data_IF_222737083081
#
_entry.id   IF_222737083081
#
_cell.length_a   1.000
_cell.length_b   1.000
_cell.length_c   1.000
_cell.angle_alpha   90.00
_cell.angle_beta   90.00
_cell.angle_gamma   90.00
#
_symmetry.space_group_name_H-M   'P 1'
#
loop_
_entity.id
_entity.type
_entity.pdbx_description
1 polymer ?
#
# COMPACT_ATOMS: atom_id res chain seq x y z
N UNK A 1 -21.83 -2.92 10.01
CA UNK A 1 -21.04 -1.73 10.20
C UNK A 1 -21.25 -1.22 8.27
N UNK A 2 -21.72 -1.93 7.33
CA UNK A 2 -21.61 -1.28 6.29
C UNK A 2 -22.97 0.06 5.91
N UNK A 3 -24.05 0.07 6.49
CA UNK A 3 -24.96 1.37 6.17
C UNK A 3 -24.34 2.66 6.59
N UNK A 4 -23.64 2.69 7.73
CA UNK A 4 -23.08 3.95 8.17
C UNK A 4 -22.48 4.40 6.92
N UNK A 5 -21.62 4.49 6.25
CA UNK A 5 -20.99 4.65 5.10
C UNK A 5 -21.51 5.97 4.28
N UNK A 6 -22.75 5.72 3.22
CA UNK A 6 -23.71 6.11 2.62
C UNK A 6 -24.23 6.98 2.86
N UNK A 7 -24.98 7.45 4.04
CA UNK A 7 -25.52 8.55 4.80
C UNK A 7 -24.84 9.62 4.71
N UNK A 8 -25.29 10.84 4.31
CA UNK A 8 -24.44 12.18 4.14
C UNK A 8 -23.52 12.16 2.73
N UNK A 9 -24.03 11.58 1.76
CA UNK A 9 -23.57 11.89 0.35
C UNK A 9 -24.79 12.46 -0.52
N UNK A 10 -24.24 12.73 -1.24
CA UNK A 10 -25.85 12.86 -2.85
C UNK A 10 -24.97 14.28 -3.62
N UNK A 11 -24.99 13.28 -4.92
CA UNK A 11 -24.74 13.65 -6.14
C UNK A 11 -25.46 14.14 -7.13
N UNK A 12 -26.00 15.31 -7.94
CA UNK A 12 -27.15 15.77 -8.15
C UNK A 12 -27.24 15.85 -9.85
N UNK A 13 -25.61 15.66 -10.72
CA UNK A 13 -25.12 15.59 -11.78
C UNK A 13 -24.45 16.85 -12.25
N UNK A 14 -24.33 17.62 -11.29
CA UNK A 14 -22.96 18.70 -11.02
C UNK A 14 -22.06 19.04 -9.89
N UNK A 15 -23.04 18.70 -8.81
CA UNK A 15 -21.98 19.04 -7.46
C UNK A 15 -22.46 17.39 -6.97
N UNK A 16 -21.29 17.30 -6.06
CA UNK A 16 -21.27 16.33 -5.01
C UNK A 16 -20.79 16.89 -3.59
N UNK A 17 -22.55 16.61 -3.14
CA UNK A 17 -22.60 17.21 -1.63
C UNK A 17 -22.03 15.95 -0.68
N UNK A 18 -21.48 16.93 0.48
CA UNK A 18 -21.16 16.00 1.63
C UNK A 18 -20.92 16.83 2.83
N UNK A 19 -21.67 15.92 3.96
CA UNK A 19 -21.76 16.70 5.30
C UNK A 19 -20.99 15.78 6.10
N UNK A 20 -20.43 17.26 6.86
CA UNK A 20 -19.71 16.75 8.04
C UNK A 20 -20.34 17.02 9.11
N UNK A 21 -19.56 16.21 10.46
CA UNK A 21 -20.09 15.53 11.69
C UNK A 21 -19.53 16.06 12.39
N UNK A 22 -19.41 17.20 13.64
CA UNK A 22 -18.85 16.89 15.04
C UNK A 22 -18.53 16.08 15.26
N UNK A 23 -17.71 15.68 16.22
CA UNK A 23 -18.10 14.91 17.72
C UNK A 23 -18.99 14.79 18.31
N UNK A 24 -19.60 15.79 18.87
CA UNK A 24 -21.06 16.01 18.93
C UNK A 24 -21.91 15.26 18.60
N UNK A 25 -21.33 15.79 17.06
CA UNK A 25 -23.27 15.47 16.28
C UNK A 25 -22.39 13.71 16.26
N UNK A 26 -21.51 13.19 15.91
CA UNK A 26 -21.32 11.89 15.69
C UNK A 26 -21.68 11.40 16.68
N UNK A 27 -21.09 11.54 18.24
CA UNK A 27 -21.57 11.46 19.26
C UNK A 27 -23.22 11.24 19.59
N UNK A 28 -24.07 12.14 19.53
CA UNK A 28 -25.33 12.17 19.57
C UNK A 28 -26.27 11.56 18.63
N UNK A 29 -25.60 11.06 17.29
CA UNK A 29 -26.31 10.28 16.27
C UNK A 29 -25.92 8.70 16.53
N UNK A 30 -24.65 8.30 16.48
CA UNK A 30 -24.16 6.95 16.29
C UNK A 30 -23.94 6.38 18.31
N UNK A 31 -23.80 7.21 19.42
CA UNK A 31 -23.52 6.72 20.62
C UNK A 31 -21.76 6.66 20.19
N UNK A 32 -21.23 6.75 19.66
CA UNK A 32 -19.78 6.06 19.73
C UNK A 32 -18.94 7.05 20.66
N UNK A 33 -17.25 6.20 20.83
CA UNK A 33 -16.31 7.26 21.06
C UNK A 33 -15.49 8.12 20.47
N UNK A 34 -14.51 9.02 20.89
CA UNK A 34 -13.53 9.73 19.99
C UNK A 34 -12.97 9.07 19.12
N UNK A 35 -12.32 7.52 19.80
CA UNK A 35 -11.50 6.94 18.60
C UNK A 35 -12.95 5.99 17.15
N UNK A 36 -13.73 5.78 17.84
CA UNK A 36 -14.64 5.35 16.82
C UNK A 36 -15.15 6.57 15.36
N UNK A 37 -15.47 7.44 15.97
CA UNK A 37 -15.28 9.27 15.67
C UNK A 37 -14.33 9.03 14.72
N UNK A 38 -12.78 9.23 15.11
CA UNK A 38 -11.75 9.05 14.22
C UNK A 38 -11.78 7.87 12.89
N UNK A 39 -12.00 6.95 13.54
CA UNK A 39 -12.60 5.92 12.23
C UNK A 39 -13.46 6.12 11.29
N UNK A 40 -14.55 6.70 11.61
CA UNK A 40 -15.58 7.52 10.92
C UNK A 40 -15.63 8.58 10.05
N UNK A 41 -14.25 9.16 10.32
CA UNK A 41 -14.15 10.24 9.43
C UNK A 41 -12.88 9.40 7.93
N UNK A 42 -12.27 8.42 9.10
CA UNK A 42 -11.28 7.90 7.83
C UNK A 42 -12.33 7.19 6.74
N UNK A 43 -13.43 6.72 7.27
CA UNK A 43 -13.71 5.64 6.43
C UNK A 43 -14.85 6.72 5.12
N UNK A 44 -15.62 8.20 5.78
CA UNK A 44 -16.09 8.95 5.28
C UNK A 44 -15.08 9.50 4.14
N UNK A 45 -13.87 10.05 4.27
CA UNK A 45 -12.44 10.06 3.54
C UNK A 45 -12.77 9.13 2.37
N UNK A 46 -12.15 8.28 2.59
CA UNK A 46 -11.98 7.15 1.55
C UNK A 46 -13.37 6.81 0.53
N UNK A 47 -14.38 7.02 1.21
CA UNK A 47 -16.08 7.40 0.65
C UNK A 47 -15.82 8.58 -0.44
N UNK A 48 -15.23 9.36 0.40
CA UNK A 48 -16.05 10.79 -0.94
C UNK A 48 -14.07 10.68 -1.75
N UNK A 49 -13.32 10.27 -1.64
CA UNK A 49 -12.54 10.41 -2.78
C UNK A 49 -12.45 9.10 -3.37
N UNK A 50 -13.23 7.99 -3.20
CA UNK A 50 -13.70 7.43 -4.52
C UNK A 50 -14.73 7.98 -5.27
N UNK A 51 -15.87 8.40 -4.54
CA UNK A 51 -17.05 9.46 -5.33
C UNK A 51 -16.46 10.48 -6.17
N UNK A 52 -15.39 11.44 -5.94
CA UNK A 52 -14.35 12.14 -6.49
C UNK A 52 -13.93 11.61 -7.56
N UNK A 53 -13.35 10.19 -7.75
CA UNK A 53 -12.59 9.45 -8.62
C UNK A 53 -14.01 9.46 -9.78
N UNK A 54 -15.12 8.68 -9.26
CA UNK A 54 -16.20 8.17 -9.83
C UNK A 54 -17.13 9.48 -10.73
N UNK A 55 -17.20 10.62 -10.12
CA UNK A 55 -17.62 12.10 -10.73
C UNK A 55 -16.83 13.44 -10.80
N UNK A 56 -15.63 12.76 -11.62
CA UNK A 56 -15.04 13.53 -11.84
C UNK A 56 -15.37 15.29 -12.19
N UNK A 57 -14.91 15.90 -12.11
CA UNK A 57 -15.13 17.49 -12.43
C UNK A 57 -16.39 17.75 -11.58
N UNK A 58 -16.82 17.02 -10.62
CA UNK A 58 -18.12 17.69 -10.01
C UNK A 58 -17.59 18.74 -8.70
N UNK A 59 -18.70 19.76 -9.02
CA UNK A 59 -18.19 20.68 -7.74
C UNK A 59 -18.41 20.21 -6.42
N UNK A 60 -17.52 20.38 -5.44
CA UNK A 60 -17.66 19.94 -4.19
C UNK A 60 -18.55 20.57 -3.24
N UNK A 61 -19.21 20.57 -2.54
CA UNK A 61 -20.32 20.86 -1.84
C UNK A 61 -19.83 20.78 -0.15
N UNK A 62 -19.64 20.82 0.63
CA UNK A 62 -19.17 21.03 2.15
C UNK A 62 -20.44 21.42 2.94
N UNK A 63 -21.36 20.34 3.94
CA UNK A 63 -22.13 21.06 4.59
C UNK A 63 -21.90 20.23 5.93
N UNK A 64 -21.88 21.59 6.56
CA UNK A 64 -21.66 20.71 8.76
C UNK A 64 -23.01 20.74 8.90
N UNK A 65 -23.71 19.50 9.35
CA UNK A 65 -24.47 19.16 10.22
C UNK A 65 -24.85 19.95 10.68
N UNK A 66 -26.11 20.56 11.00
CA UNK A 66 -27.04 21.50 12.22
C UNK A 66 -28.20 20.53 12.60
N UNK A 67 -28.20 19.97 14.12
CA UNK A 67 -29.05 19.25 14.45
C UNK A 67 -30.16 20.27 14.48
N UNK A 68 -30.61 21.14 14.79
CA UNK A 68 -31.62 22.06 14.83
C UNK A 68 -31.94 22.66 13.44
N UNK A 69 -31.34 22.95 12.29
CA UNK A 69 -31.84 22.99 11.45
C UNK A 69 -32.69 21.91 10.76
N UNK A 70 -31.48 20.58 10.76
CA UNK A 70 -32.31 19.37 10.36
C UNK A 70 -32.94 18.62 11.23
N UNK A 71 -33.53 19.19 12.04
CA UNK A 71 -35.12 18.64 13.17
C UNK A 71 -36.01 19.02 12.68
N UNK A 72 -35.80 20.73 12.22
CA UNK A 72 -36.95 21.56 11.27
C UNK A 72 -37.51 21.17 10.45
N UNK A 73 -36.33 21.02 9.32
CA UNK A 73 -36.58 20.17 8.27
C UNK A 73 -37.61 19.01 8.15
N UNK A 74 -37.01 17.79 9.05
CA UNK A 74 -37.55 16.39 9.09
C UNK A 74 -39.16 16.78 9.80
N UNK A 75 -39.48 17.52 10.46
CA UNK A 75 -40.90 18.18 10.85
C UNK A 75 -41.45 18.40 10.19
N UNK A 76 -40.97 19.39 8.93
CA UNK A 76 -41.51 20.27 7.89
C UNK A 76 -41.88 19.05 6.77
N UNK A 77 -40.93 18.02 6.64
CA UNK A 77 -40.79 16.55 5.80
C UNK A 77 -41.14 15.77 6.22
N UNK A 78 -42.10 14.79 6.82
CA UNK A 78 -42.68 13.63 7.52
C UNK A 78 -42.25 12.67 6.96
N UNK A 79 -42.39 12.51 5.57
CA UNK A 79 -42.32 11.52 4.08
C UNK A 79 -40.79 10.99 4.36
N UNK A 80 -40.18 11.88 4.96
CA UNK A 80 -38.51 11.75 4.95
C UNK A 80 -37.74 11.24 6.34
N UNK A 81 -38.51 10.94 7.27
CA UNK A 81 -38.59 10.58 8.57
C UNK A 81 -37.88 9.09 9.01
N UNK A 82 -38.27 8.33 7.96
CA UNK A 82 -38.03 6.75 7.36
C UNK A 82 -37.00 6.48 6.76
N UNK A 83 -36.55 7.67 5.96
CA UNK A 83 -35.75 7.48 4.56
C UNK A 83 -34.31 6.83 5.06
N UNK A 84 -33.83 5.96 4.36
CA UNK A 84 -32.24 6.14 5.05
C UNK A 84 -31.15 7.22 4.78
N UNK A 85 -31.32 7.87 3.85
CA UNK A 85 -30.43 9.01 3.15
C UNK A 85 -31.15 10.38 3.50
N UNK A 86 -31.77 10.39 5.07
CA UNK A 86 -32.52 11.78 5.07
C UNK A 86 -31.58 12.82 5.40
N UNK A 87 -30.20 12.55 5.66
CA UNK A 87 -28.83 13.60 6.10
C UNK A 87 -28.83 13.97 4.62
N UNK A 88 -28.64 13.30 3.64
CA UNK A 88 -28.11 13.80 2.54
C UNK A 88 -29.11 14.69 1.34
N UNK A 89 -30.50 14.25 1.66
CA UNK A 89 -31.53 14.77 1.18
C UNK A 89 -31.91 16.46 2.09
N UNK A 90 -31.39 16.27 3.34
CA UNK A 90 -31.28 17.98 3.87
C UNK A 90 -30.13 18.59 3.34
N UNK A 91 -29.55 18.14 3.38
CA UNK A 91 -27.63 18.52 2.60
C UNK A 91 -28.45 19.37 1.10
N UNK A 92 -28.93 18.14 0.76
CA UNK A 92 -29.37 18.80 -1.01
C UNK A 92 -29.87 19.93 -0.58
N UNK A 93 -31.01 20.47 0.26
CA UNK A 93 -31.83 21.38 0.29
C UNK A 93 -30.91 22.60 0.77
N UNK A 94 -30.02 22.49 1.91
CA UNK A 94 -29.23 23.67 2.42
C UNK A 94 -28.05 23.80 1.28
N UNK A 95 -27.95 22.92 0.39
CA UNK A 95 -26.74 23.26 -0.71
C UNK A 95 -27.54 24.19 -2.02
N UNK A 96 -28.78 23.94 -1.86
CA UNK A 96 -29.59 24.50 -2.80
C UNK A 96 -29.64 26.21 -2.57
N UNK A 97 -29.98 26.97 -1.61
CA UNK A 97 -29.88 28.04 -1.20
C UNK A 97 -28.42 28.54 -0.71
N UNK A 98 -27.58 29.12 -1.07
CA UNK A 98 -26.12 29.76 -0.91
C UNK A 98 -26.40 30.46 0.27
N UNK A 99 -27.29 30.93 0.97
CA UNK A 99 -27.74 32.19 1.70
C UNK A 99 -27.89 31.64 2.86
N UNK A 100 -28.71 30.20 3.45
CA UNK A 100 -28.71 29.26 4.32
C UNK A 100 -27.22 28.47 4.22
N UNK A 101 -26.89 28.02 3.01
CA UNK A 101 -25.60 27.64 3.66
C UNK A 101 -24.14 28.04 4.20
N UNK A 102 -24.59 29.08 3.75
CA UNK A 102 -23.10 30.63 4.51
C UNK A 102 -23.82 30.92 6.02
N UNK A 103 -25.25 30.36 6.95
CA UNK A 103 -25.75 30.68 8.04
C UNK A 103 -25.26 29.37 8.17
N UNK A 104 -25.32 28.21 8.26
CA UNK A 104 -24.92 26.77 8.97
C UNK A 104 -23.77 26.92 8.80
N UNK A 105 -22.34 27.41 7.96
CA UNK A 105 -21.00 27.55 7.84
C UNK A 105 -20.52 28.34 8.81
N UNK A 106 -21.08 29.47 9.19
CA UNK A 106 -20.79 30.19 10.43
C UNK A 106 -21.23 30.23 11.94
N UNK A 107 -22.29 29.26 12.14
CA UNK A 107 -22.64 28.80 13.00
C UNK A 107 -21.57 27.30 13.22
N UNK A 108 -21.06 26.52 12.07
CA UNK A 108 -20.01 25.41 12.67
C UNK A 108 -18.94 26.06 11.50
N UNK A 109 -18.11 26.76 12.34
CA UNK A 109 -16.80 27.31 11.43
C UNK A 109 -15.79 26.12 11.28
N UNK A 110 -15.53 25.46 12.25
CA UNK A 110 -14.53 24.24 12.50
C UNK A 110 -14.46 23.35 11.55
N UNK A 111 -13.67 23.06 10.36
CA UNK A 111 -13.54 21.58 9.62
C UNK A 111 -13.13 20.89 10.49
N UNK A 112 -14.23 19.65 10.08
CA UNK A 112 -13.51 18.17 10.62
C UNK A 112 -12.10 17.58 9.51
N UNK A 113 -11.34 18.05 10.60
CA UNK A 113 -9.74 17.24 9.66
C UNK A 113 -9.85 15.74 9.76
N UNK A 114 -9.28 15.13 8.45
CA UNK A 114 -9.25 14.22 8.29
C UNK A 114 -7.76 13.52 8.52
N UNK A 115 -7.76 12.52 9.50
CA UNK A 115 -6.68 12.25 10.24
C UNK A 115 -5.42 11.18 8.45
N UNK A 116 -4.64 12.20 7.54
CA UNK A 116 -4.10 10.74 6.83
C UNK A 116 -2.68 10.59 7.34
N UNK A 117 -2.10 11.06 8.39
CA UNK A 117 -1.38 10.38 9.52
C UNK A 117 -1.69 9.31 10.47
N UNK A 118 -2.73 8.83 10.16
CA UNK A 118 -3.54 7.53 10.84
C UNK A 118 -4.32 7.01 9.77
N UNK A 119 -4.05 7.37 8.70
CA UNK A 119 -4.88 6.46 7.92
C UNK A 119 -4.09 5.26 7.95
N UNK A 120 -4.20 3.72 8.24
CA UNK A 120 -3.47 2.81 7.99
C UNK A 120 -3.37 2.17 6.32
N UNK A 121 -1.94 2.14 5.83
CA UNK A 121 -1.64 1.55 4.70
C UNK A 121 -0.74 0.18 4.72
N UNK A 122 -0.97 -0.67 3.63
CA UNK A 122 0.21 -1.47 3.07
C UNK A 122 1.02 -1.55 1.94
N UNK A 123 1.95 -1.07 1.98
CA UNK A 123 2.95 -1.27 0.42
C UNK A 123 3.53 -2.93 0.26
N UNK A 124 3.45 -3.52 -1.07
CA UNK A 124 4.22 -4.29 -1.56
C UNK A 124 5.54 -3.80 -2.22
N UNK A 125 6.95 -4.63 -1.82
CA UNK A 125 7.10 -4.36 -2.21
C UNK A 125 8.18 -5.54 -2.78
N UNK A 126 9.44 -5.68 -3.85
CA UNK A 126 9.63 -6.63 -4.21
C UNK A 126 11.33 -6.61 -4.96
N UNK A 127 12.45 -7.26 -4.03
CA UNK A 127 14.16 -6.98 -4.50
C UNK A 127 14.12 -7.95 -5.40
N UNK A 128 14.60 -7.64 -6.80
CA UNK A 128 14.70 -8.83 -7.88
C UNK A 128 16.54 -8.74 -7.55
N UNK A 129 16.77 -9.87 -7.05
CA UNK A 129 17.98 -10.54 -6.85
C UNK A 129 18.60 -11.62 -7.96
N UNK A 130 19.51 -11.35 -8.91
CA UNK A 130 19.72 -11.79 -10.42
C UNK A 130 20.96 -12.79 -9.48
N UNK A 131 20.95 -14.16 -10.02
CA UNK A 131 21.74 -14.98 -9.12
C UNK A 131 21.92 -16.01 -10.31
N UNK A 132 23.41 -16.34 -10.30
CA UNK A 132 24.09 -17.86 -10.96
C UNK A 132 24.00 -19.09 -10.04
N UNK A 133 22.92 -20.12 -10.60
CA UNK A 133 22.65 -21.51 -9.91
C UNK A 133 23.74 -22.02 -10.97
N UNK A 134 24.46 -23.17 -9.92
CA UNK A 134 25.37 -23.79 -11.08
C UNK A 134 24.90 -25.63 -11.16
N UNK A 135 23.49 -25.51 -10.40
CA UNK A 135 23.35 -27.06 -10.65
C UNK A 135 21.58 -27.10 -9.71
N UNK A 136 20.95 -28.18 -10.70
CA UNK A 136 19.41 -28.47 -9.74
C UNK A 136 19.07 -27.97 -8.24
N UNK A 137 20.23 -28.77 -7.41
CA UNK A 137 19.77 -28.81 -5.86
C UNK A 137 20.43 -27.61 -5.35
N UNK A 138 21.20 -26.77 -5.95
CA UNK A 138 21.00 -24.89 -5.24
C UNK A 138 19.91 -24.70 -6.02
N UNK A 139 19.52 -24.86 -7.25
CA UNK A 139 18.00 -24.17 -7.41
C UNK A 139 16.91 -24.83 -6.53
N UNK A 140 16.90 -25.69 -5.96
CA UNK A 140 15.91 -26.27 -4.81
C UNK A 140 16.20 -26.11 -3.76
N UNK A 141 17.35 -25.72 -3.65
CA UNK A 141 17.44 -24.67 -2.06
C UNK A 141 16.50 -23.40 -1.98
N UNK A 142 17.04 -22.66 -2.98
CA UNK A 142 16.57 -21.42 -3.08
C UNK A 142 14.92 -21.61 -3.27
N UNK A 143 13.82 -22.62 -3.25
CA UNK A 143 12.36 -22.92 -3.05
C UNK A 143 12.14 -23.00 -1.68
N UNK A 144 13.17 -23.44 -0.89
CA UNK A 144 13.08 -23.78 1.01
C UNK A 144 12.76 -21.72 1.29
N UNK A 145 11.81 -22.29 2.51
CA UNK A 145 11.88 -21.50 3.27
C UNK A 145 12.96 -20.50 3.93
N UNK A 146 13.39 -19.50 3.29
CA UNK A 146 14.61 -18.52 4.06
C UNK A 146 14.52 -18.76 5.99
N UNK A 147 15.57 -18.91 6.33
CA UNK A 147 16.36 -19.33 7.59
C UNK A 147 15.75 -17.85 8.73
N UNK A 148 14.66 -18.14 9.11
CA UNK A 148 14.18 -17.09 10.24
C UNK A 148 15.15 -15.89 10.90
N UNK A 149 16.34 -16.43 10.81
CA UNK A 149 17.16 -15.76 11.87
C UNK A 149 17.78 -14.79 10.89
N UNK A 150 17.86 -15.03 9.34
CA UNK A 150 18.47 -14.42 8.59
C UNK A 150 17.36 -13.56 8.57
N UNK A 151 15.83 -13.88 7.68
CA UNK A 151 15.00 -12.81 7.42
C UNK A 151 14.94 -11.93 8.85
N UNK A 152 14.68 -12.40 10.04
CA UNK A 152 15.25 -11.15 11.14
C UNK A 152 16.06 -10.11 10.37
N UNK A 153 17.22 -10.74 10.72
CA UNK A 153 18.75 -10.08 10.12
C UNK A 153 18.31 -8.99 9.27
N UNK A 154 17.89 -9.44 7.98
CA UNK A 154 17.51 -8.48 6.94
C UNK A 154 16.73 -7.30 7.26
N UNK A 155 15.41 -7.83 8.31
CA UNK A 155 14.86 -6.80 8.56
C UNK A 155 15.46 -5.24 9.54
N UNK A 156 16.42 -5.86 10.01
CA UNK A 156 17.26 -4.94 11.54
C UNK A 156 17.99 -4.06 10.49
N UNK A 157 18.64 -4.86 9.67
CA UNK A 157 19.74 -3.99 8.80
C UNK A 157 18.87 -2.68 7.98
N UNK A 158 17.48 -3.27 7.50
CA UNK A 158 16.69 -2.71 6.40
C UNK A 158 16.39 -1.15 8.11
N UNK A 159 15.75 -1.83 8.70
CA UNK A 159 15.11 -0.33 10.06
C UNK A 159 16.60 0.12 10.24
N UNK A 160 17.49 0.12 10.61
CA UNK A 160 18.66 1.10 11.22
C UNK A 160 19.41 1.02 9.80
N UNK A 161 19.33 0.93 8.64
CA UNK A 161 19.73 1.77 7.34
C UNK A 161 18.59 2.78 7.11
N UNK A 162 17.67 1.83 6.69
CA UNK A 162 16.77 3.25 6.05
C UNK A 162 15.52 3.53 6.56
N UNK A 163 15.42 3.13 8.09
CA UNK A 163 13.80 3.39 8.65
C UNK A 163 14.17 3.96 9.89
N UNK A 164 15.30 4.15 10.44
CA UNK A 164 15.84 4.57 11.50
C UNK A 164 15.35 5.82 12.28
N UNK A 165 14.61 6.91 11.43
CA UNK A 165 14.51 8.32 12.40
C UNK A 165 12.38 7.94 12.13
N UNK A 166 11.51 6.66 11.34
CA UNK A 166 10.79 6.48 11.87
C UNK A 166 10.25 6.05 12.82
N UNK A 167 8.88 6.32 13.19
CA UNK A 167 8.42 5.55 14.52
C UNK A 167 8.29 4.53 14.46
N UNK A 168 8.34 3.32 15.53
CA UNK A 168 7.93 2.62 15.37
C UNK A 168 6.22 1.57 15.30
N UNK A 169 6.06 1.36 15.05
CA UNK A 169 4.45 0.76 13.80
C UNK A 169 3.45 0.39 15.58
N UNK A 170 2.45 1.36 15.42
CA UNK A 170 1.36 1.01 16.60
C UNK A 170 -0.13 1.14 15.94
N UNK A 171 -0.99 0.30 16.15
CA UNK A 171 -2.30 0.03 15.27
C UNK A 171 -2.95 0.43 16.86
N UNK A 172 -4.01 1.20 16.43
CA UNK A 172 -5.18 1.90 16.69
C UNK A 172 -6.75 1.34 16.59
N UNK A 173 -6.97 1.16 15.14
CA UNK A 173 -7.74 -0.04 15.04
C UNK A 173 -7.67 -0.92 13.57
N UNK A 174 -9.49 -1.04 12.78
CA UNK A 174 -8.65 -2.16 11.58
C UNK A 174 -8.13 -0.96 10.27
N UNK A 175 -8.67 0.46 10.92
CA UNK A 175 -8.08 1.58 9.99
C UNK A 175 -7.22 2.51 10.44
N UNK A 176 -6.63 2.37 11.52
CA UNK A 176 -5.65 3.50 11.87
C UNK A 176 -4.18 2.56 12.25
N UNK A 177 -3.28 3.67 12.63
CA UNK A 177 -2.37 3.02 12.76
C UNK A 177 -1.55 4.85 12.63
N UNK A 178 -0.25 4.76 13.31
CA UNK A 178 0.83 5.35 13.28
C UNK A 178 2.52 4.57 13.05
N UNK A 179 3.20 5.49 12.63
CA UNK A 179 5.10 4.65 12.47
C UNK A 179 5.06 3.48 11.39
N UNK A 180 5.66 3.25 10.92
CA UNK A 180 5.57 1.82 10.09
C UNK A 180 6.70 0.80 10.61
N UNK A 181 6.29 -0.81 10.09
CA UNK A 181 6.98 -1.89 10.43
C UNK A 181 7.29 -2.45 8.65
N UNK A 182 8.56 -2.94 8.39
CA UNK A 182 8.86 -3.96 7.74
C UNK A 182 8.62 -5.10 7.83
N UNK A 183 8.04 -5.89 7.06
CA UNK A 183 7.27 -7.61 7.21
C UNK A 183 8.40 -8.12 5.73
N UNK A 184 9.43 -8.72 5.66
CA UNK A 184 10.42 -9.52 4.58
C UNK A 184 9.39 -10.81 4.52
N UNK A 185 9.64 -11.34 3.40
CA UNK A 185 9.01 -12.80 2.96
C UNK A 185 9.63 -13.55 3.53
N UNK A 186 8.45 -14.74 3.64
CA UNK A 186 9.84 -16.15 4.01
C UNK A 186 10.45 -16.58 3.30
N UNK A 187 10.35 -16.43 1.80
CA UNK A 187 10.87 -17.15 0.55
C UNK A 187 10.76 -15.97 -0.43
N UNK A 188 11.56 -16.88 -1.48
CA UNK A 188 11.64 -16.14 -2.69
C UNK A 188 10.65 -16.33 -3.97
N UNK A 189 10.03 -15.38 -4.19
CA UNK A 189 9.07 -15.64 -5.64
C UNK A 189 9.64 -15.35 -6.92
N UNK A 190 8.95 -16.00 -8.03
CA UNK A 190 9.02 -15.28 -9.63
C UNK A 190 8.43 -14.30 -9.66
N UNK A 191 9.05 -13.13 -10.17
CA UNK A 191 8.56 -11.97 -10.77
C UNK A 191 7.32 -12.03 -10.94
N UNK A 192 6.73 -12.94 -11.88
CA UNK A 192 5.47 -12.44 -12.58
C UNK A 192 4.57 -12.97 -11.25
N UNK A 193 4.64 -13.62 -10.13
CA UNK A 193 3.95 -13.39 -9.05
C UNK A 193 3.40 -12.50 -8.06
N UNK A 194 4.22 -10.96 -8.09
CA UNK A 194 4.29 -10.18 -7.22
C UNK A 194 3.17 -10.11 -7.01
N UNK A 195 2.52 -9.73 -8.18
CA UNK A 195 0.93 -8.91 -8.50
C UNK A 195 0.01 -9.81 -7.74
N UNK A 196 0.03 -10.72 -7.73
CA UNK A 196 -0.69 -11.89 -7.48
C UNK A 196 -1.15 -12.00 -5.75
N UNK A 197 0.08 -11.95 -5.33
CA UNK A 197 0.45 -11.80 -3.83
C UNK A 197 0.13 -10.75 -3.10
N UNK A 198 0.15 -9.44 -4.01
CA UNK A 198 -0.08 -8.38 -3.81
C UNK A 198 -1.44 -7.92 -2.57
N UNK A 199 -2.61 -8.21 -3.79
CA UNK A 199 -4.27 -7.69 -3.23
C UNK A 199 -4.26 -8.87 -1.81
N UNK A 200 -4.24 -10.30 -1.98
CA UNK A 200 -4.60 -10.82 -0.92
C UNK A 200 -3.62 -10.86 0.43
N UNK A 201 -2.42 -10.79 -0.14
CA UNK A 201 -1.38 -10.28 1.32
C UNK A 201 -1.79 -8.89 2.23
N UNK A 202 -1.75 -8.16 1.50
CA UNK A 202 -2.20 -6.59 1.61
C UNK A 202 -3.36 -6.30 2.63
N UNK A 203 -4.54 -7.36 1.70
CA UNK A 203 -5.79 -7.05 2.62
C UNK A 203 -5.76 -7.87 4.17
N UNK A 204 -5.29 -9.13 4.18
CA UNK A 204 -4.86 -9.52 5.34
C UNK A 204 -4.48 -9.40 6.18
N UNK A 205 -2.96 -8.56 5.99
CA UNK A 205 -2.47 -8.00 7.08
C UNK A 205 -3.03 -6.38 7.59
N UNK A 206 -3.44 -5.76 6.23
CA UNK A 206 -4.55 -4.61 7.03
C UNK A 206 -5.48 -5.11 8.25
N UNK A 207 -6.18 -6.33 7.93
CA UNK A 207 -6.91 -6.76 8.91
C UNK A 207 -6.48 -7.52 10.33
N UNK A 208 -5.47 -7.96 9.97
CA UNK A 208 -5.13 -9.06 11.17
C UNK A 208 -3.79 -8.47 11.79
N UNK A 209 -2.96 -7.70 11.18
CA UNK A 209 -1.83 -8.05 11.47
C UNK A 209 -1.47 -6.71 12.97
N UNK A 210 -0.73 -6.99 13.56
CA UNK A 210 -0.34 -6.22 15.38
C UNK A 210 0.98 -6.38 15.28
N UNK A 211 1.30 -5.39 16.70
CA UNK A 211 2.65 -5.82 17.50
C UNK A 211 2.69 -7.11 17.82
N UNK A 212 1.93 -8.25 18.02
CA UNK A 212 2.42 -9.55 18.47
C UNK A 212 2.38 -10.03 17.05
N UNK A 213 2.36 -9.68 16.19
CA UNK A 213 2.17 -10.56 14.98
C UNK A 213 3.70 -10.49 14.77
N UNK A 214 4.17 -12.11 13.58
CA UNK A 214 5.31 -12.24 13.35
C UNK A 214 6.12 -11.27 12.41
N UNK A 215 6.74 -10.54 13.00
CA UNK A 215 7.68 -10.13 11.71
C UNK A 215 8.16 -9.77 10.39
N UNK A 216 7.65 -11.21 10.20
CA UNK A 216 7.31 -11.40 8.81
C UNK A 216 6.00 -11.68 8.37
N UNK A 217 6.42 -12.35 6.58
CA UNK A 217 4.70 -12.74 6.19
C UNK A 217 4.98 -14.41 5.58
N UNK A 218 4.38 -15.12 5.60
CA UNK A 218 4.39 -16.43 5.39
C UNK A 218 3.79 -16.01 3.48
N UNK A 219 4.55 -16.70 2.96
CA UNK A 219 3.85 -16.49 1.03
C UNK A 219 3.49 -18.19 1.22
N UNK A 220 2.50 -18.09 0.56
CA UNK A 220 1.97 -19.96 -0.14
C UNK A 220 3.09 -20.59 -0.91
N UNK A 221 3.15 -21.59 -0.49
CA UNK A 221 4.09 -22.75 -1.38
C UNK A 221 3.90 -22.44 -3.33
N UNK A 222 2.25 -21.88 -3.58
CA UNK A 222 1.83 -22.21 -4.57
C UNK A 222 2.13 -21.17 -5.63
N UNK A 223 3.51 -19.97 -5.11
CA UNK A 223 3.88 -18.76 -5.47
C UNK A 223 5.88 -19.42 -5.24
N UNK A 224 5.84 -20.62 -5.02
CA UNK A 224 7.26 -20.47 -5.30
C UNK A 224 7.65 -20.92 -6.77
N UNK A 225 9.03 -20.88 -6.63
CA UNK A 225 9.67 -20.29 -7.82
C UNK A 225 9.18 -21.63 -8.64
N UNK A 226 9.13 -22.07 -10.01
CA UNK A 226 8.89 -23.02 -10.71
C UNK A 226 10.02 -23.82 -11.04
N UNK A 227 10.02 -25.43 -10.74
CA UNK A 227 11.07 -26.13 -11.71
C UNK A 227 10.81 -26.86 -12.49
N UNK A 228 11.62 -26.72 -13.86
CA UNK A 228 11.60 -27.53 -14.67
C UNK A 228 12.91 -28.95 -15.06
N UNK A 229 12.43 -29.58 -15.04
CA UNK A 229 13.63 -31.00 -15.24
C UNK A 229 14.37 -31.11 -16.09
N UNK A 230 14.17 -30.00 -17.08
CA UNK A 230 14.98 -29.95 -18.70
C UNK A 230 16.04 -28.64 -18.16
N UNK A 231 15.61 -28.26 -17.00
CA UNK A 231 16.81 -27.26 -17.12
C UNK A 231 18.36 -27.32 -17.31
N UNK A 232 18.95 -26.70 -18.14
CA UNK A 232 20.58 -26.86 -18.09
C UNK A 232 21.41 -25.84 -17.32
N UNK A 233 22.15 -25.96 -16.53
CA UNK A 233 23.13 -25.30 -15.12
C UNK A 233 24.93 -25.18 -16.46
N UNK A 234 25.55 -24.36 -16.12
CA UNK A 234 24.57 -23.41 -14.99
C UNK A 234 23.81 -22.08 -15.81
N UNK A 235 22.94 -21.33 -14.60
CA UNK A 235 21.81 -20.29 -14.76
C UNK A 235 21.72 -19.61 -14.13
N UNK A 236 21.56 -18.10 -14.71
CA UNK A 236 21.07 -17.41 -14.58
C UNK A 236 19.33 -17.02 -14.07
N UNK A 237 18.82 -16.89 -12.68
CA UNK A 237 18.17 -17.23 -12.12
C UNK A 237 17.51 -15.45 -11.52
N UNK A 238 16.28 -14.88 -11.61
CA UNK A 238 16.01 -13.19 -11.51
C UNK A 238 15.06 -13.66 -9.83
N UNK A 239 15.62 -13.38 -8.74
CA UNK A 239 14.58 -14.24 -7.42
C UNK A 239 14.05 -12.86 -6.94
N UNK A 240 12.81 -13.04 -6.50
CA UNK A 240 12.10 -11.64 -6.21
C UNK A 240 11.61 -11.90 -4.41
N UNK A 241 12.26 -10.78 -3.50
CA UNK A 241 12.08 -11.23 -2.18
C UNK A 241 11.27 -9.77 -2.08
N UNK A 242 9.74 -10.46 -1.44
CA UNK A 242 8.74 -9.31 -0.96
C UNK A 242 9.30 -8.85 0.11
N UNK A 243 8.76 -7.89 0.44
CA UNK A 243 8.54 -6.88 1.44
C UNK A 243 7.06 -6.34 1.41
N UNK A 244 6.81 -6.30 2.75
CA UNK A 244 5.39 -5.07 2.90
C UNK A 244 5.74 -4.34 4.07
N UNK A 245 5.45 -2.73 3.93
CA UNK A 245 5.61 -1.85 4.56
C UNK A 245 4.25 -1.45 4.91
N UNK A 246 3.64 -1.79 6.31
CA UNK A 246 2.79 -1.39 7.24
C UNK A 246 2.67 -0.62 8.03
N UNK A 247 1.82 0.72 7.88
CA UNK A 247 2.06 1.86 8.41
C UNK A 247 1.06 2.88 8.54
N UNK A 248 1.30 3.84 8.49
CA UNK A 248 0.80 5.50 8.14
C UNK A 248 0.46 5.70 6.87
N UNK A 249 -0.15 6.09 6.35
CA UNK A 249 0.07 6.62 4.71
C UNK A 249 0.58 7.18 4.88
N UNK A 250 1.25 7.97 5.42
CA UNK A 250 2.17 8.86 5.23
C UNK A 250 3.64 8.38 5.58
N UNK A 251 3.48 7.81 7.00
CA UNK A 251 5.33 7.03 7.14
C UNK A 251 5.12 5.82 5.46
N UNK A 252 4.43 4.88 5.56
CA UNK A 252 4.41 4.14 3.97
C UNK A 252 5.30 5.11 2.53
N UNK A 253 4.53 6.75 2.58
CA UNK A 253 5.07 6.70 1.44
C UNK A 253 6.58 7.50 1.80
N UNK A 254 6.57 7.99 2.77
CA UNK A 254 8.12 8.20 3.02
C UNK A 254 9.38 7.06 3.37
N UNK A 255 8.87 5.75 3.48
CA UNK A 255 9.25 4.83 3.18
C UNK A 255 9.15 4.26 1.91
N UNK A 256 8.25 4.68 1.02
CA UNK A 256 8.74 4.31 -0.28
C UNK A 256 9.39 4.96 -0.99
N UNK A 257 9.50 6.48 -0.82
CA UNK A 257 10.75 7.12 -1.20
C UNK A 257 12.15 7.09 -0.78
N UNK A 258 12.27 6.11 0.77
CA UNK A 258 13.20 5.96 1.25
C UNK A 258 14.27 5.19 0.40
N UNK A 259 12.73 3.82 0.35
CA UNK A 259 13.40 2.52 -0.80
C UNK A 259 14.12 2.94 -1.80
N UNK A 260 13.29 3.52 -2.53
CA UNK A 260 13.78 3.81 -3.85
C UNK A 260 14.62 4.79 -4.46
N UNK A 261 14.76 5.22 -3.52
CA UNK A 261 16.21 6.10 -3.14
C UNK A 261 17.68 5.81 -2.24
N UNK A 262 17.76 4.38 -1.95
CA UNK A 262 18.44 3.51 -0.76
C UNK A 262 19.95 3.22 -2.48
N UNK A 263 20.93 3.95 -1.57
CA UNK A 263 22.14 3.27 -1.82
C UNK A 263 22.33 1.67 -1.63
N UNK A 264 23.47 1.24 -2.48
CA UNK A 264 23.67 -0.28 -2.18
C UNK A 264 24.44 -0.26 -0.32
N UNK A 265 24.57 0.57 0.01
CA UNK A 265 25.37 0.99 1.54
C UNK A 265 24.37 0.68 2.20
N UNK A 266 23.12 0.62 2.08
CA UNK A 266 22.06 1.09 2.64
C UNK A 266 21.04 -0.30 2.94
N UNK A 267 21.75 -1.24 2.34
CA UNK A 267 20.93 -2.66 1.40
C UNK A 267 21.38 -3.70 2.02
N UNK A 268 20.86 -4.89 2.52
CA UNK A 268 21.15 -6.14 3.49
C UNK A 268 22.50 -6.50 2.57
N UNK A 269 23.25 -6.39 1.54
CA UNK A 269 23.78 -6.66 0.25
C UNK A 269 25.36 -8.19 0.74
N UNK A 270 26.02 -7.57 2.04
CA UNK A 270 26.26 -8.45 2.88
C UNK A 270 25.96 -9.39 2.97
N UNK A 271 24.84 -9.69 4.11
CA UNK A 271 23.94 -10.51 4.59
C UNK A 271 23.32 -11.50 3.31
N UNK A 272 22.95 -10.85 2.04
CA UNK A 272 22.47 -11.41 0.80
C UNK A 272 23.59 -12.34 0.50
N UNK A 273 25.10 -11.54 0.32
CA UNK A 273 26.03 -12.40 -0.62
C UNK A 273 26.42 -13.77 0.52
N UNK A 274 26.69 -13.32 1.57
CA UNK A 274 26.54 -14.79 2.45
C UNK A 274 26.06 -16.29 2.24
N UNK A 275 24.70 -15.37 2.46
CA UNK A 275 23.52 -16.78 2.21
C UNK A 275 23.74 -17.25 0.85
N UNK A 276 23.56 -16.79 -0.53
CA UNK A 276 24.14 -17.26 -1.45
C UNK A 276 25.49 -18.29 -1.54
N UNK A 277 26.59 -17.37 -0.90
CA UNK A 277 27.60 -18.61 -1.28
C UNK A 277 27.15 -19.81 -0.21
N UNK A 278 26.34 -19.80 0.88
CA UNK A 278 26.27 -20.95 1.33
C UNK A 278 25.52 -22.03 0.61
N UNK A 279 24.51 -21.52 -0.08
CA UNK A 279 24.34 -22.07 -1.15
C UNK A 279 24.62 -23.44 -2.52
N UNK A 280 25.61 -22.41 -2.48
CA UNK A 280 26.49 -22.33 -3.85
C UNK A 280 26.15 -21.80 -4.78
N UNK A 281 25.49 -20.77 -4.75
CA UNK A 281 24.63 -19.82 -5.76
C UNK A 281 25.67 -18.06 -5.62
N UNK A 282 26.32 -17.74 -6.56
CA UNK A 282 26.85 -16.58 -6.80
C UNK A 282 25.79 -15.50 -7.20
N UNK A 283 25.44 -14.30 -6.60
CA UNK A 283 24.60 -13.01 -6.60
C UNK A 283 25.75 -12.69 -7.91
N UNK A 284 24.72 -11.99 -8.90
CA UNK A 284 25.12 -11.31 -10.00
C UNK A 284 25.50 -10.26 -9.44
N UNK A 285 27.22 -10.28 -10.30
CA UNK A 285 27.64 -8.87 -10.11
C UNK A 285 27.41 -7.73 -10.78
N UNK A 286 25.67 -7.09 -10.60
CA UNK A 286 25.67 -5.98 -11.52
C UNK A 286 26.57 -4.79 -10.78
N UNK A 287 26.66 -3.45 -11.57
CA UNK A 287 26.47 -2.12 -10.64
C UNK A 287 25.35 -2.22 -9.80
N UNK A 288 25.92 -1.03 -8.85
CA UNK A 288 24.97 -0.78 -7.87
C UNK A 288 23.93 0.24 -8.40
N UNK A 289 23.58 0.63 -9.53
CA UNK A 289 22.99 1.42 -10.86
C UNK A 289 21.79 -0.04 -11.36
N UNK A 290 22.42 -1.00 -11.80
CA UNK A 290 21.77 -2.12 -12.23
C UNK A 290 20.73 -2.28 -11.47
N UNK A 291 21.21 -2.82 -9.81
CA UNK A 291 20.30 -2.77 -8.50
C UNK A 291 18.81 -1.46 -8.30
N UNK A 292 19.37 -0.29 -8.84
CA UNK A 292 18.49 0.70 -8.87
C UNK A 292 17.53 1.22 -9.81
N UNK A 293 17.79 0.66 -11.21
CA UNK A 293 17.64 0.50 -12.23
C UNK A 293 16.18 -1.01 -12.41
N UNK A 294 16.48 -2.02 -11.52
CA UNK A 294 15.88 -2.85 -10.82
C UNK A 294 15.46 -2.25 -9.40
N UNK A 295 15.38 -1.07 -8.92
CA UNK A 295 14.74 -0.39 -7.87
C UNK A 295 12.83 -1.12 -8.22
N UNK A 296 12.23 -1.06 -7.45
CA UNK A 296 11.15 -1.12 -6.59
C UNK A 296 10.36 -0.81 -7.69
N UNK A 297 9.90 -1.86 -8.52
CA UNK A 297 9.02 -1.50 -9.94
C UNK A 297 7.38 -1.63 -9.69
N UNK A 298 6.86 -0.62 -9.08
CA UNK A 298 5.27 -0.63 -9.29
C UNK A 298 5.39 -0.78 -10.66
N UNK A 299 4.32 -1.86 -11.34
CA UNK A 299 4.33 -2.25 -12.72
C UNK A 299 5.60 -1.56 -13.91
N UNK A 300 6.22 -2.82 -14.15
CA UNK A 300 6.97 -2.33 -15.64
C UNK A 300 6.72 -3.82 -16.36
N UNK A 301 5.13 -3.55 -16.98
CA UNK A 301 4.93 -4.32 -18.16
C UNK A 301 5.50 -3.21 -19.26
N UNK A 302 5.86 -3.52 -20.38
CA UNK A 302 5.98 -3.47 -21.56
C UNK A 302 7.64 -2.18 -21.86
N UNK A 303 7.97 -2.65 -22.67
CA UNK A 303 9.01 -1.84 -23.82
C UNK A 303 9.76 -1.78 -23.30
N UNK A 304 11.28 -2.14 -23.19
CA UNK A 304 12.68 -2.28 -23.74
C UNK A 304 12.78 -2.86 -24.94
N UNK A 305 12.09 -2.72 -26.39
CA UNK A 305 12.82 -3.16 -27.54
C UNK A 305 13.77 -2.06 -27.77
N UNK A 306 15.21 -2.23 -27.60
CA UNK A 306 16.34 -1.39 -27.98
C UNK A 306 16.95 -1.99 -29.36
N UNK A 307 16.90 -1.74 -30.29
CA UNK A 307 17.66 -2.24 -31.10
C UNK A 307 19.24 -3.23 -30.85
N UNK A 308 18.97 -4.15 -31.57
CA UNK A 308 20.12 -5.45 -31.01
C UNK A 308 21.50 -4.83 -31.89
N UNK A 309 22.32 -4.56 -31.02
CA UNK A 309 23.85 -4.51 -31.90
C UNK A 309 24.14 -5.59 -32.70
N UNK A 310 24.67 -5.22 -33.80
CA UNK A 310 25.07 -6.13 -34.87
C UNK A 310 26.02 -7.24 -34.64
N UNK A 311 25.72 -8.61 -34.80
CA UNK A 311 26.48 -9.62 -34.49
C UNK A 311 27.91 -9.57 -34.65
N UNK A 312 28.38 -8.81 -35.61
CA UNK A 312 30.13 -8.17 -35.37
C UNK A 312 30.60 -7.50 -34.20
N UNK A 313 29.84 -6.33 -33.43
CA UNK A 313 30.31 -5.83 -32.33
C UNK A 313 30.05 -7.02 -30.74
N UNK A 314 29.00 -8.07 -30.97
CA UNK A 314 28.91 -8.46 -30.13
C UNK A 314 29.87 -10.04 -30.02
N UNK A 315 31.23 -9.57 -31.12
CA UNK A 315 32.21 -10.64 -30.95
C UNK A 315 33.52 -10.15 -30.91
N UNK A 316 33.32 -8.86 -30.56
CA UNK A 316 34.22 -8.15 -30.24
C UNK A 316 34.52 -7.76 -28.74
N UNK A 317 33.39 -7.58 -28.29
CA UNK A 317 33.53 -7.76 -26.32
C UNK A 317 33.98 -8.80 -25.63
N UNK A 318 35.07 -8.18 -25.31
CA UNK A 318 35.86 -9.65 -24.19
C UNK A 318 34.77 -10.02 -22.97
N UNK A 319 33.50 -9.75 -22.91
CA UNK A 319 32.66 -10.12 -21.68
C UNK A 319 31.90 -10.86 -22.81
N UNK A 320 31.81 -11.93 -22.60
CA UNK A 320 30.43 -13.37 -22.91
C UNK A 320 29.30 -13.29 -22.37
N UNK A 321 29.41 -12.44 -21.48
CA UNK A 321 27.91 -12.53 -20.19
C UNK A 321 26.48 -12.15 -20.34
N UNK A 322 26.52 -11.26 -21.74
CA UNK A 322 25.46 -10.70 -22.65
C UNK A 322 24.44 -11.67 -23.09
N UNK A 323 24.55 -12.98 -23.24
CA UNK A 323 23.59 -13.79 -23.80
C UNK A 323 22.63 -14.64 -23.79
N UNK A 324 21.95 -13.78 -22.34
CA UNK A 324 20.95 -14.59 -22.18
C UNK A 324 19.36 -13.43 -21.27
N UNK A 325 19.97 -12.35 -20.95
CA UNK A 325 19.17 -11.36 -20.60
C UNK A 325 17.74 -11.25 -21.06
N UNK A 326 16.59 -11.86 -20.53
CA UNK A 326 15.44 -11.07 -20.67
C UNK A 326 14.46 -11.29 -21.89
N UNK A 327 13.48 -12.73 -22.53
CA UNK A 327 12.80 -12.60 -23.24
C UNK A 327 11.49 -11.83 -22.40
#
# INVERSE_FOLDING_TARGET
MAEMGDNGFYYDGHRLIYVTYSFEDYQTIWGGSLSDYKDFLLARQRKFQQLQEEHFGAWIVLVPFDQEDFSNWVEENPLHKQCSNQHARWALKVASDPSHLVKIRNRHPLQNYILKDESLKAVLFAWFLPVITPNSSSMRKLKEPIPQQLVNQIREELITGLLAPLPQFQRYSTTRGTGVAILPGDRFVHPDTIDKIREHTIESLLQTWDSCSPHYFSISKQYSFPTCPHWHFPRVAVLCFPLVVLGSSFDCETVTIRISRADSKDLPLHTWKSYFQFLNVQLYPGRGTDFAAAGFTKHIHNEIQRELASKAELLESKHTAYLWRVK
#
